data_IF_319168849859
#
_entry.id   IF_319168849859
#
_cell.length_a   1.000
_cell.length_b   1.000
_cell.length_c   1.000
_cell.angle_alpha   90.00
_cell.angle_beta   90.00
_cell.angle_gamma   90.00
#
_symmetry.space_group_name_H-M   'P 1'
#
loop_
_entity.id
_entity.type
_entity.pdbx_description
1 polymer ?
#
# COMPACT_ATOMS: atom_id res chain seq x y z
N UNK A 1 44.31 -75.28 20.36
CA UNK A 1 43.58 -74.79 21.29
C UNK A 1 43.02 -72.62 21.28
N UNK A 2 42.06 -72.63 21.55
CA UNK A 2 40.65 -73.22 21.16
C UNK A 2 40.04 -72.11 21.11
N UNK A 3 38.67 -72.36 20.53
CA UNK A 3 37.46 -71.80 20.17
C UNK A 3 37.62 -70.22 19.96
N UNK A 4 37.11 -69.63 18.87
CA UNK A 4 35.42 -69.80 18.60
C UNK A 4 34.23 -69.15 19.94
N UNK A 5 33.95 -68.12 19.54
CA UNK A 5 32.82 -67.50 19.92
C UNK A 5 32.00 -66.12 19.53
N UNK A 6 31.09 -66.38 18.89
CA UNK A 6 30.30 -65.56 18.14
C UNK A 6 30.49 -64.13 17.74
N UNK A 7 30.58 -64.94 15.98
CA UNK A 7 29.28 -64.56 15.42
C UNK A 7 28.30 -64.40 16.26
N UNK A 8 28.23 -62.62 15.82
CA UNK A 8 27.12 -62.04 15.87
C UNK A 8 27.01 -61.30 14.16
N UNK A 9 26.51 -62.48 13.39
CA UNK A 9 26.10 -62.03 11.88
C UNK A 9 24.75 -60.99 12.06
N UNK A 10 25.01 -60.28 12.73
CA UNK A 10 24.12 -58.88 11.53
C UNK A 10 23.99 -58.97 10.70
N UNK A 11 23.01 -60.20 10.09
CA UNK A 11 22.84 -59.60 8.34
C UNK A 11 22.23 -58.22 7.93
N UNK A 12 23.17 -57.23 8.11
CA UNK A 12 22.57 -56.03 7.35
C UNK A 12 21.76 -56.57 5.85
N UNK A 13 20.90 -56.19 5.81
CA UNK A 13 20.13 -56.83 5.05
C UNK A 13 19.70 -55.29 4.15
N UNK A 14 20.92 -54.58 3.02
CA UNK A 14 21.00 -53.54 2.87
C UNK A 14 19.33 -53.54 1.88
N UNK A 15 18.53 -52.96 2.45
CA UNK A 15 17.35 -52.65 1.64
C UNK A 15 17.67 -51.36 0.80
N UNK A 16 17.96 -52.67 -0.41
CA UNK A 16 18.59 -51.47 -1.63
C UNK A 16 16.95 -50.77 -1.97
N UNK A 17 16.78 -49.50 -0.78
CA UNK A 17 16.21 -48.42 -1.46
C UNK A 17 16.60 -47.70 -2.88
N UNK A 18 16.48 -48.03 -4.04
CA UNK A 18 16.70 -47.70 -5.18
C UNK A 18 16.82 -45.73 -4.88
N UNK A 19 18.10 -45.32 -4.66
CA UNK A 19 18.18 -44.16 -4.85
C UNK A 19 17.74 -43.68 -6.06
N UNK A 20 16.48 -43.19 -6.08
CA UNK A 20 16.02 -41.95 -7.47
C UNK A 20 16.57 -40.97 -7.27
N UNK A 21 17.58 -40.75 -8.20
CA UNK A 21 17.99 -38.84 -8.76
C UNK A 21 16.95 -38.47 -9.36
N UNK A 22 16.60 -37.36 -9.27
CA UNK A 22 16.21 -36.35 -10.44
C UNK A 22 17.09 -36.64 -11.32
N UNK A 23 16.70 -36.59 -13.13
CA UNK A 23 17.65 -36.44 -14.22
C UNK A 23 17.82 -35.31 -14.66
N UNK A 24 18.61 -35.09 -15.08
CA UNK A 24 19.61 -33.68 -15.60
C UNK A 24 17.92 -33.09 -16.45
N UNK A 25 17.52 -33.98 -17.54
CA UNK A 25 16.19 -33.42 -18.38
C UNK A 25 14.91 -33.23 -17.71
N UNK A 26 14.79 -33.48 -16.99
CA UNK A 26 13.59 -33.17 -15.89
C UNK A 26 13.84 -31.68 -14.99
N UNK A 27 14.81 -31.70 -14.60
CA UNK A 27 15.53 -30.12 -14.34
C UNK A 27 15.14 -29.19 -15.70
N UNK A 28 15.71 -29.56 -16.59
CA UNK A 28 15.97 -28.70 -17.83
C UNK A 28 14.35 -28.44 -18.24
N UNK A 29 13.73 -29.36 -18.61
CA UNK A 29 12.23 -29.22 -18.96
C UNK A 29 11.53 -28.03 -17.95
N UNK A 30 11.73 -28.53 -16.90
CA UNK A 30 10.78 -28.08 -15.81
C UNK A 30 11.37 -26.85 -15.74
N UNK A 31 12.86 -26.08 -15.98
CA UNK A 31 13.32 -24.81 -15.81
C UNK A 31 12.97 -23.96 -17.07
N UNK A 32 12.75 -24.79 -18.10
CA UNK A 32 12.08 -24.09 -20.04
C UNK A 32 10.66 -23.60 -19.16
N UNK A 33 9.81 -24.43 -18.96
CA UNK A 33 8.53 -23.94 -18.81
C UNK A 33 8.28 -23.24 -17.83
N UNK A 34 9.15 -23.28 -16.50
CA UNK A 34 8.93 -22.22 -15.54
C UNK A 34 9.59 -20.80 -15.99
N UNK A 35 10.28 -21.27 -16.64
CA UNK A 35 11.51 -19.50 -16.86
C UNK A 35 10.09 -18.88 -18.33
N UNK A 36 9.87 -20.03 -18.97
CA UNK A 36 8.03 -19.25 -20.09
C UNK A 36 7.35 -18.68 -19.39
N UNK A 37 6.90 -19.42 -18.25
CA UNK A 37 5.17 -18.66 -17.29
C UNK A 37 5.74 -18.08 -16.64
N UNK A 38 7.15 -17.40 -16.20
CA UNK A 38 7.41 -16.74 -15.01
C UNK A 38 7.39 -15.03 -15.65
N UNK A 39 7.79 -15.17 -17.38
CA UNK A 39 7.69 -13.96 -17.94
C UNK A 39 6.06 -13.66 -18.13
N UNK A 40 5.41 -14.46 -18.50
CA UNK A 40 3.85 -13.72 -18.44
C UNK A 40 3.43 -13.13 -16.58
N UNK A 41 3.76 -14.01 -15.50
CA UNK A 41 3.47 -13.77 -14.38
C UNK A 41 3.63 -12.96 -13.93
N UNK A 42 5.21 -12.66 -13.85
CA UNK A 42 5.56 -11.52 -13.03
C UNK A 42 5.26 -10.09 -13.00
N UNK A 43 4.72 -9.70 -15.23
CA UNK A 43 4.27 -8.67 -14.89
C UNK A 43 2.89 -8.57 -14.59
N UNK A 44 2.20 -9.21 -14.62
CA UNK A 44 0.84 -9.43 -14.41
C UNK A 44 0.94 -10.03 -12.67
N UNK A 45 1.37 -10.06 -12.05
CA UNK A 45 1.13 -10.18 -10.92
C UNK A 45 1.80 -8.58 -9.79
N UNK A 46 2.89 -7.83 -10.58
CA UNK A 46 3.28 -6.67 -9.82
C UNK A 46 2.31 -5.50 -10.17
N UNK A 47 1.53 -5.71 -11.18
CA UNK A 47 0.35 -4.60 -11.64
C UNK A 47 -0.89 -5.07 -10.53
N UNK A 48 -1.31 -6.76 -10.49
CA UNK A 48 -2.12 -6.79 -9.26
C UNK A 48 -1.95 -6.24 -8.04
N UNK A 49 -0.46 -6.56 -7.11
CA UNK A 49 -0.29 -6.05 -6.09
C UNK A 49 -0.10 -4.59 -6.08
N UNK A 50 0.02 -3.92 -7.54
CA UNK A 50 0.03 -2.56 -7.05
C UNK A 50 -1.33 -1.71 -6.89
N UNK A 51 -2.43 -2.78 -7.49
CA UNK A 51 -3.89 -2.68 -7.40
C UNK A 51 -4.15 -2.48 -5.71
N UNK A 52 -3.67 -3.94 -5.37
CA UNK A 52 -3.73 -4.23 -4.03
C UNK A 52 -3.31 -3.04 -2.94
N UNK A 53 -2.23 -2.17 -3.24
CA UNK A 53 -1.89 -1.08 -2.49
C UNK A 53 -2.67 0.11 -2.87
N UNK A 54 -3.34 0.81 -3.76
CA UNK A 54 -3.81 1.72 -3.98
C UNK A 54 -5.16 1.32 -3.06
N UNK A 55 -6.18 0.08 -2.74
CA UNK A 55 -7.14 -0.26 -2.58
C UNK A 55 -6.82 -0.17 -1.17
N UNK A 56 -5.60 -0.80 -0.58
CA UNK A 56 -5.84 -0.45 1.38
C UNK A 56 -5.24 0.77 1.29
N UNK A 57 -4.91 1.70 0.18
CA UNK A 57 -4.93 3.39 0.51
C UNK A 57 -6.19 3.92 0.90
N UNK A 58 -7.00 3.19 -0.16
CA UNK A 58 -8.72 3.46 -0.16
C UNK A 58 -9.01 3.69 0.89
N UNK A 59 -9.07 2.49 1.32
CA UNK A 59 -9.69 2.03 2.66
C UNK A 59 -9.23 2.83 3.78
N UNK A 60 -7.99 3.22 3.96
CA UNK A 60 -7.23 3.98 5.09
C UNK A 60 -7.80 5.99 5.07
N UNK A 61 -7.87 6.14 3.55
CA UNK A 61 -8.40 6.94 3.53
C UNK A 61 -9.71 7.40 3.79
N UNK A 62 -10.53 6.70 3.59
CA UNK A 62 -11.98 6.32 4.26
C UNK A 62 -11.97 6.08 5.43
N UNK A 63 -11.04 5.78 6.27
CA UNK A 63 -11.26 5.99 7.73
C UNK A 63 -10.84 6.96 8.28
N UNK A 64 -9.70 7.70 7.63
CA UNK A 64 -9.47 8.98 7.94
C UNK A 64 -10.38 10.12 7.89
N UNK A 65 -11.12 9.63 6.96
CA UNK A 65 -12.36 11.13 6.32
C UNK A 65 -13.43 10.50 7.51
N UNK A 66 -13.77 9.41 8.17
CA UNK A 66 -14.65 8.98 8.65
C UNK A 66 -14.66 9.62 10.34
N UNK A 67 -13.32 9.87 10.67
CA UNK A 67 -13.01 10.31 11.70
C UNK A 67 -12.85 11.49 11.89
N UNK A 68 -12.39 11.96 10.74
CA UNK A 68 -12.83 13.63 10.60
C UNK A 68 -13.97 14.26 10.11
N UNK A 69 -15.01 13.63 9.68
CA UNK A 69 -16.92 13.92 9.81
C UNK A 69 -16.68 13.29 11.27
N UNK A 70 -16.88 12.96 12.08
CA UNK A 70 -16.64 12.84 13.38
C UNK A 70 -16.19 14.28 13.96
N UNK A 71 -14.94 14.45 13.81
CA UNK A 71 -14.16 15.57 14.51
C UNK A 71 -14.98 16.66 14.32
N UNK A 72 -15.22 16.76 13.28
CA UNK A 72 -16.43 18.31 12.42
C UNK A 72 -17.84 17.85 13.60
N UNK A 73 -18.43 16.88 13.28
CA UNK A 73 -19.40 16.87 14.23
C UNK A 73 -19.58 17.00 15.77
N UNK A 74 -18.14 16.73 16.76
CA UNK A 74 -17.83 17.07 17.55
C UNK A 74 -17.76 18.77 18.33
N UNK A 75 -16.88 19.32 17.48
CA UNK A 75 -16.32 20.58 17.52
C UNK A 75 -16.47 21.74 16.68
N UNK A 76 -16.99 21.23 15.69
CA UNK A 76 -18.25 22.00 14.60
C UNK A 76 -16.91 22.79 13.78
N UNK A 77 -15.66 22.16 13.51
CA UNK A 77 -15.15 22.75 12.53
C UNK A 77 -13.71 21.25 12.09
N UNK A 78 -12.74 21.02 11.30
CA UNK A 78 -12.22 20.36 10.97
C UNK A 78 -11.06 20.49 11.56
N UNK A 79 -9.52 19.56 12.05
CA UNK A 79 -8.68 19.73 12.31
C UNK A 79 -7.63 21.19 11.29
N UNK A 80 -7.24 22.13 11.87
CA UNK A 80 -5.73 22.54 11.19
C UNK A 80 -4.71 21.67 10.80
N UNK A 81 -4.79 22.16 9.25
CA UNK A 81 -3.47 22.20 8.14
C UNK A 81 -2.28 21.43 8.84
N UNK A 82 -1.72 20.31 8.50
CA UNK A 82 -0.50 19.51 9.28
C UNK A 82 0.37 19.11 7.89
N UNK A 83 1.49 19.41 8.13
CA UNK A 83 2.68 18.71 7.22
C UNK A 83 2.53 17.10 6.71
N UNK A 84 2.99 16.75 5.93
CA UNK A 84 2.96 15.22 5.40
C UNK A 84 3.71 14.20 6.57
N UNK A 85 2.95 12.93 6.52
CA UNK A 85 3.23 12.32 7.61
C UNK A 85 2.90 12.92 8.85
N UNK A 86 2.25 13.90 9.04
CA UNK A 86 2.02 14.46 10.60
C UNK A 86 0.50 13.70 10.76
N UNK A 87 -0.17 13.03 11.81
CA UNK A 87 -1.43 12.86 12.34
C UNK A 87 -2.03 14.24 12.43
N UNK A 88 -3.30 14.70 12.23
CA UNK A 88 -4.35 15.97 12.58
C UNK A 88 -5.00 15.42 14.08
N UNK A 89 -4.96 16.66 14.80
CA UNK A 89 -5.61 16.02 15.93
C UNK A 89 -7.10 15.61 16.08
N UNK A 90 -7.17 14.59 16.69
CA UNK A 90 -8.35 13.86 17.01
C UNK A 90 -8.52 12.42 15.84
N UNK A 91 -7.54 12.18 14.97
CA UNK A 91 -7.49 11.10 14.31
C UNK A 91 -6.41 10.33 14.67
N UNK A 92 -7.10 9.00 14.32
CA UNK A 92 -6.02 8.10 15.35
C UNK A 92 -6.31 6.79 13.49
N UNK A 93 -6.83 6.78 12.56
CA UNK A 93 -6.70 5.91 11.64
C UNK A 93 -5.68 6.31 10.42
N UNK A 94 -4.98 7.47 11.32
CA UNK A 94 -3.93 8.01 10.11
C UNK A 94 -2.41 7.37 10.30
N UNK A 95 -2.30 5.89 9.04
CA UNK A 95 -1.20 5.61 8.65
C UNK A 95 -0.21 6.45 8.91
N UNK A 96 1.16 6.25 9.60
CA UNK A 96 2.51 6.95 9.39
C UNK A 96 3.54 6.38 8.72
N UNK A 97 4.03 6.30 8.29
CA UNK A 97 5.81 5.83 7.15
C UNK A 97 6.53 4.78 8.11
N UNK A 98 6.44 5.87 9.62
CA UNK A 98 7.31 5.34 10.70
C UNK A 98 6.95 3.27 11.22
N UNK A 99 5.63 3.04 10.70
CA UNK A 99 5.13 1.95 10.94
C UNK A 99 5.42 0.92 9.94
N UNK A 100 6.11 1.17 8.77
CA UNK A 100 6.49 0.42 7.67
C UNK A 100 5.14 -0.48 7.08
N UNK A 101 3.91 0.26 7.41
CA UNK A 101 2.47 -0.45 7.35
C UNK A 101 2.22 0.31 6.05
N UNK A 102 2.43 1.67 5.86
CA UNK A 102 1.91 2.05 4.90
C UNK A 102 2.05 1.64 3.26
N UNK A 103 1.04 1.60 2.08
CA UNK A 103 1.45 0.93 0.82
C UNK A 103 2.58 1.43 -0.24
N UNK A 104 3.66 0.61 -0.21
CA UNK A 104 4.81 0.89 -1.22
C UNK A 104 5.66 1.95 0.07
N UNK A 105 5.40 2.27 2.03
CA UNK A 105 5.76 2.53 2.53
C UNK A 105 5.73 4.49 2.37
N UNK A 106 5.11 4.78 1.72
CA UNK A 106 4.54 6.54 0.95
C UNK A 106 4.16 6.91 1.94
N UNK A 107 3.38 8.38 1.64
CA UNK A 107 3.05 9.49 2.87
C UNK A 107 1.88 9.49 2.60
N UNK A 108 1.00 9.83 3.53
CA UNK A 108 -0.56 10.82 3.35
C UNK A 108 -0.12 11.82 4.09
N UNK A 109 -1.05 12.93 3.27
CA UNK A 109 -1.12 14.08 4.07
C UNK A 109 -2.20 14.36 3.91
N UNK A 110 -2.31 15.04 5.03
CA UNK A 110 -4.06 15.64 5.18
C UNK A 110 -4.32 17.18 4.87
N UNK A 111 -4.83 17.78 4.41
CA UNK A 111 -4.91 19.44 3.59
C UNK A 111 -6.13 19.72 4.34
N UNK A 112 -5.69 20.72 5.11
CA UNK A 112 -7.35 22.02 4.98
C UNK A 112 -6.77 23.52 4.32
N UNK A 113 -7.47 23.22 3.15
CA UNK A 113 -7.12 24.50 1.98
C UNK A 113 -8.29 25.33 1.89
N UNK A 114 -8.26 26.40 2.77
CA UNK A 114 -8.95 27.87 3.01
C UNK A 114 -8.94 28.29 1.58
N UNK A 115 -10.24 28.79 1.19
CA UNK A 115 -9.96 30.00 -0.28
C UNK A 115 -11.35 30.60 0.15
N UNK A 116 -11.13 31.71 0.30
CA UNK A 116 -12.12 32.77 0.40
C UNK A 116 -13.78 32.62 0.32
N UNK A 117 -13.58 32.38 1.59
CA UNK A 117 -14.83 32.35 2.11
C UNK A 117 -15.65 30.58 2.58
N UNK A 118 -14.92 29.46 2.40
CA UNK A 118 -14.87 28.10 2.02
C UNK A 118 -13.29 27.47 2.54
N UNK A 119 -13.75 26.23 2.86
CA UNK A 119 -12.23 25.07 2.42
C UNK A 119 -12.50 24.31 1.57
N UNK A 120 -11.45 23.42 1.67
CA UNK A 120 -11.73 21.71 0.71
C UNK A 120 -10.71 21.09 1.85
N UNK A 121 -11.29 19.93 2.76
CA UNK A 121 -10.26 19.38 3.00
C UNK A 121 -10.44 17.81 2.34
N UNK A 122 -9.11 18.01 2.43
CA UNK A 122 -8.23 16.95 1.25
C UNK A 122 -7.62 15.89 2.06
N UNK A 123 -7.61 14.63 1.72
CA UNK A 123 -6.34 13.31 2.51
C UNK A 123 -5.49 12.91 0.87
N UNK A 124 -4.42 13.28 0.48
CA UNK A 124 -2.96 12.61 -0.63
C UNK A 124 -2.49 11.47 0.36
N UNK A 125 -2.35 10.73 -1.07
CA UNK A 125 -1.65 8.97 -1.28
C UNK A 125 -0.50 9.47 -2.04
N UNK A 126 0.99 9.93 -1.74
CA UNK A 126 1.88 9.99 -2.64
C UNK A 126 2.08 9.08 -3.54
N UNK A 127 1.08 7.94 -3.87
CA UNK A 127 1.30 7.31 -4.68
C UNK A 127 2.44 6.02 -4.48
N UNK A 128 3.33 5.40 -5.33
CA UNK A 128 4.37 4.63 -5.41
C UNK A 128 5.82 5.15 -5.57
N UNK A 129 5.79 6.64 -5.94
CA UNK A 129 6.94 7.34 -6.32
C UNK A 129 7.65 7.55 -4.84
N UNK A 130 6.30 7.97 -4.23
CA UNK A 130 6.43 8.62 -2.27
C UNK A 130 6.95 10.24 -2.80
N UNK A 131 6.43 10.55 -3.55
CA UNK A 131 6.83 12.10 -4.16
C UNK A 131 5.19 13.07 -3.93
N UNK A 132 5.22 14.29 -3.80
CA UNK A 132 4.02 14.83 -4.13
C UNK A 132 4.18 15.59 -5.60
N UNK A 133 2.99 15.04 -6.21
CA UNK A 133 2.97 15.77 -8.01
C UNK A 133 2.30 16.85 -7.94
N UNK A 134 1.65 16.99 -6.93
CA UNK A 134 0.52 18.39 -6.80
C UNK A 134 1.20 19.41 -6.45
N UNK A 135 1.16 20.34 -7.13
CA UNK A 135 2.00 22.15 -7.26
C UNK A 135 1.18 22.76 -6.05
N UNK A 136 1.23 23.33 -5.09
CA UNK A 136 0.83 23.49 -4.05
C UNK A 136 0.18 25.01 -4.54
N UNK A 137 -0.21 24.95 -5.54
CA UNK A 137 -0.29 26.55 -6.25
C UNK A 137 -1.82 27.09 -6.16
N UNK A 138 -2.36 28.07 -5.82
CA UNK A 138 -4.17 28.40 -5.36
C UNK A 138 -4.98 27.74 -6.84
N UNK A 139 -4.62 27.18 -7.86
CA UNK A 139 -5.64 26.76 -8.98
C UNK A 139 -6.05 25.53 -8.59
N UNK A 140 -5.51 24.71 -7.63
CA UNK A 140 -5.70 23.48 -7.41
C UNK A 140 -7.41 23.56 -6.18
N UNK A 141 -7.76 24.57 -5.92
CA UNK A 141 -8.96 24.45 -5.06
C UNK A 141 -10.23 24.50 -5.90
N UNK A 142 -10.15 24.92 -7.54
CA UNK A 142 -11.27 24.09 -8.78
C UNK A 142 -11.20 22.74 -8.63
N UNK A 143 -9.72 21.84 -8.48
CA UNK A 143 -10.30 20.52 -8.69
C UNK A 143 -10.48 19.89 -7.28
N UNK A 144 -12.13 19.29 -7.53
CA UNK A 144 -12.53 18.43 -6.46
C UNK A 144 -12.86 18.35 -5.42
N UNK A 145 -13.80 19.76 -5.84
CA UNK A 145 -15.30 20.85 -5.26
C UNK A 145 -15.99 19.64 -4.50
N UNK A 146 -16.07 18.37 -5.22
CA UNK A 146 -16.87 17.55 -4.90
C UNK A 146 -16.34 16.09 -3.98
N UNK A 147 -16.89 15.43 -3.10
CA UNK A 147 -16.79 14.67 -2.36
C UNK A 147 -16.54 13.20 -3.13
N UNK A 148 -15.43 12.59 -3.20
CA UNK A 148 -15.22 11.39 -3.91
C UNK A 148 -13.31 11.34 -4.24
N UNK A 149 -13.07 10.09 -4.54
CA UNK A 149 -11.54 9.50 -4.90
C UNK A 149 -11.28 10.16 -6.48
N UNK A 150 -10.40 10.93 -6.44
CA UNK A 150 -9.24 11.31 -7.70
C UNK A 150 -8.48 10.98 -8.03
N UNK A 151 -7.97 10.67 -9.16
CA UNK A 151 -6.31 10.50 -9.60
C UNK A 151 -5.94 11.94 -9.94
N UNK A 152 -4.51 12.44 -10.10
CA UNK A 152 -4.23 13.48 -10.49
C UNK A 152 -3.77 13.22 -12.14
N UNK A 153 -4.09 12.23 -12.32
CA UNK A 153 -3.24 11.68 -13.66
C UNK A 153 -3.37 12.64 -15.40
N UNK A 154 -5.14 13.05 -14.84
CA UNK A 154 -5.45 14.16 -15.89
C UNK A 154 -4.87 15.38 -15.67
N UNK A 155 -3.85 15.77 -14.70
CA UNK A 155 -3.02 17.14 -14.86
C UNK A 155 -1.91 16.65 -14.74
N UNK A 156 -1.23 16.04 -14.46
CA UNK A 156 0.09 15.21 -14.50
C UNK A 156 0.04 13.81 -14.68
N UNK A 157 0.14 13.48 -16.38
CA UNK A 157 0.51 12.08 -16.38
C UNK A 157 1.25 11.10 -15.63
N UNK A 158 2.41 11.87 -15.50
CA UNK A 158 3.02 10.79 -14.40
C UNK A 158 2.97 10.96 -13.25
N UNK A 159 1.98 11.59 -12.96
CA UNK A 159 1.06 11.23 -10.85
C UNK A 159 0.78 9.90 -11.14
N UNK A 160 0.97 9.80 -9.77
CA UNK A 160 0.73 8.67 -9.07
C UNK A 160 -0.28 8.61 -7.97
N UNK A 161 -0.55 10.40 -7.39
CA UNK A 161 -0.94 10.64 -6.59
C UNK A 161 -2.39 10.28 -6.33
N UNK A 162 -2.91 9.85 -5.24
CA UNK A 162 -4.44 9.61 -5.00
C UNK A 162 -4.95 10.57 -4.03
N UNK A 163 -6.17 10.92 -4.30
CA UNK A 163 -6.34 12.10 -3.50
C UNK A 163 -7.85 11.38 -3.10
N UNK A 164 -8.27 11.88 -1.70
CA UNK A 164 -9.64 12.06 -1.12
C UNK A 164 -10.28 13.30 -0.66
N UNK A 165 -11.10 13.63 -1.48
CA UNK A 165 -11.40 14.89 -0.90
C UNK A 165 -13.25 14.96 -0.23
N UNK A 166 -13.42 15.69 0.68
CA UNK A 166 -14.61 15.47 1.00
C UNK A 166 -16.07 16.86 0.39
N UNK A 167 -15.05 17.27 -0.12
CA UNK A 167 -15.82 18.37 -1.05
C UNK A 167 -15.11 19.92 -0.34
N UNK A 168 -16.06 20.52 -1.03
CA UNK A 168 -16.06 22.06 -0.69
C UNK A 168 -17.34 22.29 0.85
N UNK A 169 -16.30 22.97 2.02
CA UNK A 169 -17.15 23.24 3.68
C UNK A 169 -17.41 24.90 3.54
N UNK A 170 -18.07 25.36 3.84
CA UNK A 170 -18.13 26.40 4.69
C UNK A 170 -17.27 27.09 5.12
N UNK A 171 -16.78 28.24 5.34
CA UNK A 171 -15.87 29.14 6.20
C UNK A 171 -15.68 28.67 7.76
N UNK A 172 -17.27 28.69 7.97
CA UNK A 172 -17.02 28.17 9.63
C UNK A 172 -16.58 26.93 10.06
N UNK A 173 -16.46 26.09 9.23
CA UNK A 173 -16.24 24.69 9.83
C UNK A 173 -14.66 24.35 9.36
N UNK A 174 -13.76 25.39 9.19
CA UNK A 174 -12.34 25.17 7.94
C UNK A 174 -11.38 25.58 8.78
N UNK A 175 -11.29 26.34 10.10
CA UNK A 175 -10.46 26.25 10.93
C UNK A 175 -11.13 27.04 12.28
N UNK A 176 -10.10 27.00 13.70
CA UNK A 176 -10.39 27.98 14.68
C UNK A 176 -10.07 29.27 14.72
#
# INVERSE_FOLDING_TARGET
MEKLFQQTLIRHRKDNKSDQGFTLLELLISGIIVGILSTLAIPAYVATVDKFHYAEAKIQMSCVKRELEVFRMERGYFPDDVNPNRVPVGIECFMRRETNLTPYDSLYDYENWSTNGACVIKITFFGKDKRRNSSVNATSLSFHQQAGFYNDRERDRDSDDLYLSLGLQPSEVCEQ
#
